data_IF_438739596083
#
_entry.id   IF_438739596083
#
_cell.length_a   1.000
_cell.length_b   1.000
_cell.length_c   1.000
_cell.angle_alpha   90.00
_cell.angle_beta   90.00
_cell.angle_gamma   90.00
#
_symmetry.space_group_name_H-M   'P 1'
#
loop_
_entity.id
_entity.type
_entity.pdbx_description
1 polymer ?
#
# COMPACT_ATOMS: atom_id res chain seq x y z
N UNK A 1 18.87 -3.06 57.20
CA UNK A 1 18.56 -2.86 58.73
C UNK A 1 17.41 -1.84 58.95
N UNK A 2 16.27 -1.81 59.03
CA UNK A 2 15.30 -1.60 59.79
C UNK A 2 15.02 -0.03 59.60
N UNK A 3 13.63 0.44 59.39
CA UNK A 3 12.20 0.21 60.00
C UNK A 3 11.74 1.27 60.12
N UNK A 4 10.65 1.63 59.53
CA UNK A 4 9.29 2.29 60.32
C UNK A 4 8.83 3.67 60.09
N UNK A 5 8.21 4.85 59.55
CA UNK A 5 7.25 4.85 60.01
C UNK A 5 6.77 5.79 60.69
N UNK A 6 5.98 7.14 60.09
CA UNK A 6 4.91 7.99 61.10
C UNK A 6 3.71 8.37 60.28
N UNK A 7 2.06 7.53 60.72
CA UNK A 7 1.19 8.14 60.33
C UNK A 7 1.11 8.77 61.25
N UNK A 8 0.05 10.24 60.75
CA UNK A 8 -1.22 10.72 61.28
C UNK A 8 -1.63 12.35 60.70
N UNK A 9 -3.13 11.70 59.97
CA UNK A 9 -4.44 11.99 60.61
C UNK A 9 -4.85 14.07 60.09
N UNK A 10 -4.50 14.88 58.88
CA UNK A 10 -5.79 15.49 59.66
C UNK A 10 -6.90 15.22 57.60
N UNK A 11 -7.95 15.03 58.59
CA UNK A 11 -9.53 14.96 57.46
C UNK A 11 -9.46 16.15 56.78
N UNK A 12 -9.69 16.78 55.83
CA UNK A 12 -10.15 17.58 54.87
C UNK A 12 -10.87 16.78 53.82
N UNK A 13 -12.79 17.30 53.95
CA UNK A 13 -13.66 16.95 53.09
C UNK A 13 -13.58 17.44 51.51
N UNK A 14 -12.45 17.71 50.53
CA UNK A 14 -13.06 18.32 49.57
C UNK A 14 -13.74 17.02 48.33
N UNK A 15 -14.69 17.31 48.36
CA UNK A 15 -16.41 16.95 47.43
C UNK A 15 -15.47 17.66 46.02
N UNK A 16 -14.78 16.12 45.58
CA UNK A 16 -14.62 16.46 44.16
C UNK A 16 -15.90 16.63 43.41
N UNK A 17 -16.02 17.30 42.92
CA UNK A 17 -17.39 17.45 41.77
C UNK A 17 -16.25 17.08 40.71
N UNK A 18 -17.17 15.52 39.96
CA UNK A 18 -16.85 15.23 38.83
C UNK A 18 -17.59 15.83 37.71
N UNK A 19 -16.94 16.95 37.00
CA UNK A 19 -17.27 17.18 36.23
C UNK A 19 -17.38 16.45 34.81
N UNK A 20 -18.38 16.17 34.72
CA UNK A 20 -18.26 15.41 33.12
C UNK A 20 -17.85 16.05 31.98
N UNK A 21 -16.83 15.61 31.51
CA UNK A 21 -16.26 16.64 30.37
C UNK A 21 -17.47 16.22 29.30
N UNK A 22 -18.08 16.82 28.67
CA UNK A 22 -19.25 16.43 27.86
C UNK A 22 -17.79 15.68 26.50
N UNK A 23 -18.72 14.60 26.15
CA UNK A 23 -17.97 14.15 24.83
C UNK A 23 -17.69 14.77 23.71
N UNK A 24 -17.01 15.11 23.38
CA UNK A 24 -16.84 15.98 21.84
C UNK A 24 -17.83 15.46 20.92
N UNK A 25 -18.62 16.17 20.98
CA UNK A 25 -19.49 15.63 20.15
C UNK A 25 -19.00 16.18 18.77
N UNK A 26 -19.53 14.87 17.95
CA UNK A 26 -19.09 15.05 16.24
C UNK A 26 -19.66 15.92 15.92
N UNK A 27 -18.86 17.82 15.58
CA UNK A 27 -19.57 18.76 14.63
C UNK A 27 -20.77 18.58 13.77
N UNK A 28 -21.51 18.96 14.07
CA UNK A 28 -22.53 18.59 13.04
C UNK A 28 -22.59 18.53 11.84
N UNK A 29 -21.72 18.21 10.92
CA UNK A 29 -21.35 17.81 9.75
C UNK A 29 -23.14 17.82 9.24
N UNK A 30 -23.58 18.61 7.95
CA UNK A 30 -24.98 18.12 7.84
C UNK A 30 -24.78 16.92 7.39
N UNK A 31 -26.00 15.92 7.18
CA UNK A 31 -26.25 14.86 6.73
C UNK A 31 -25.80 14.85 5.17
N UNK A 32 -25.87 15.60 4.85
CA UNK A 32 -26.11 16.22 3.12
C UNK A 32 -24.60 16.55 2.72
N UNK A 33 -23.59 16.56 3.68
CA UNK A 33 -22.11 17.18 3.61
C UNK A 33 -21.19 15.84 3.75
N UNK A 34 -21.60 14.55 4.49
CA UNK A 34 -21.32 13.22 4.61
C UNK A 34 -20.70 12.95 3.28
N UNK A 35 -19.66 12.33 3.18
CA UNK A 35 -19.05 11.12 2.07
C UNK A 35 -19.68 9.88 2.10
N UNK A 36 -20.36 9.01 1.78
CA UNK A 36 -20.88 7.86 1.31
C UNK A 36 -19.84 6.92 0.83
N UNK A 37 -19.59 5.95 1.17
CA UNK A 37 -18.32 4.98 1.11
C UNK A 37 -18.86 3.27 0.98
N UNK A 38 -18.39 2.73 -0.16
CA UNK A 38 -18.32 1.49 0.14
C UNK A 38 -16.76 0.87 0.35
N UNK A 39 -16.62 -0.41 1.37
CA UNK A 39 -15.29 -0.54 1.85
C UNK A 39 -14.94 -2.38 1.18
N UNK A 40 -14.28 -2.63 0.02
CA UNK A 40 -14.08 -3.46 -0.54
C UNK A 40 -12.92 -4.73 -0.11
N UNK A 41 -12.92 -5.24 0.52
CA UNK A 41 -11.94 -6.26 0.97
C UNK A 41 -12.29 -5.83 2.84
N UNK A 42 -12.51 -6.60 3.34
CA UNK A 42 -12.44 -6.15 5.07
C UNK A 42 -11.97 -6.46 5.94
N UNK A 43 -10.79 -7.31 5.49
CA UNK A 43 -10.04 -8.43 6.68
C UNK A 43 -8.88 -7.81 6.71
N UNK A 44 -7.91 -7.54 7.84
CA UNK A 44 -6.46 -7.60 7.75
C UNK A 44 -6.57 -5.50 7.93
N UNK A 45 -6.14 -5.84 6.44
CA UNK A 45 -5.57 -3.82 6.14
C UNK A 45 -7.53 -2.88 5.95
N UNK A 46 -8.44 -3.81 5.28
CA UNK A 46 -9.48 -3.29 5.27
C UNK A 46 -10.34 -2.73 6.97
N UNK A 47 -10.10 -3.98 7.42
CA UNK A 47 -10.27 -3.83 8.75
C UNK A 47 -10.20 -2.29 9.59
N UNK A 48 -8.66 -2.19 9.34
CA UNK A 48 -8.19 -0.81 9.84
C UNK A 48 -8.34 0.40 9.38
N UNK A 49 -8.41 0.20 7.56
CA UNK A 49 -9.24 0.81 6.92
C UNK A 49 -10.63 1.71 7.55
N UNK A 50 -11.39 0.47 7.50
CA UNK A 50 -13.04 0.87 8.21
C UNK A 50 -13.25 1.57 9.70
N UNK A 51 -11.63 0.92 10.21
CA UNK A 51 -11.54 1.77 11.52
C UNK A 51 -11.44 3.32 11.08
N UNK A 52 -10.40 3.62 10.14
CA UNK A 52 -10.07 4.96 10.21
C UNK A 52 -10.91 6.18 9.25
N UNK A 53 -11.39 5.21 8.34
CA UNK A 53 -12.98 6.61 7.72
C UNK A 53 -13.96 6.51 8.40
N UNK A 54 -14.34 5.33 9.51
CA UNK A 54 -15.15 5.73 10.61
C UNK A 54 -15.01 6.91 11.57
N UNK A 55 -13.34 7.21 11.55
CA UNK A 55 -13.29 8.00 12.39
C UNK A 55 -13.21 9.08 11.83
N UNK A 56 -13.48 9.67 10.74
CA UNK A 56 -13.57 10.76 10.08
C UNK A 56 -14.94 11.07 10.44
N UNK A 57 -15.47 12.12 10.88
CA UNK A 57 -16.52 13.02 11.49
C UNK A 57 -17.69 13.11 10.07
N UNK A 58 -17.27 13.22 8.64
CA UNK A 58 -17.55 13.62 7.39
C UNK A 58 -18.14 12.80 6.44
N UNK A 59 -17.77 11.33 7.11
CA UNK A 59 -17.59 9.96 6.36
C UNK A 59 -18.91 9.58 6.63
N UNK A 60 -19.51 8.44 5.62
CA UNK A 60 -20.56 7.23 6.33
C UNK A 60 -20.24 5.87 6.05
N UNK A 61 -20.33 4.75 6.19
CA UNK A 61 -19.52 3.57 5.25
C UNK A 61 -21.41 3.58 5.57
N UNK A 62 -21.79 2.90 4.04
CA UNK A 62 -22.97 2.41 3.58
C UNK A 62 -23.41 0.86 3.22
N UNK A 63 -21.57 0.67 2.45
CA UNK A 63 -21.77 -1.00 2.30
C UNK A 63 -20.41 -1.48 2.94
N UNK A 64 -20.43 -2.96 4.00
CA UNK A 64 -19.17 -3.64 3.50
C UNK A 64 -19.38 -4.67 2.51
N UNK A 65 -18.16 -5.08 1.17
CA UNK A 65 -18.31 -5.85 1.09
C UNK A 65 -16.88 -6.76 0.81
N UNK A 66 -17.92 -7.91 1.30
CA UNK A 66 -16.74 -9.00 1.31
C UNK A 66 -16.70 -10.57 1.17
N UNK A 67 -16.18 -10.86 -0.06
CA UNK A 67 -16.25 -12.19 -0.25
C UNK A 67 -16.34 -13.63 0.74
N UNK A 68 -16.02 -13.25 1.66
CA UNK A 68 -16.12 -14.07 2.86
C UNK A 68 -16.22 -13.87 4.08
N UNK A 69 -17.74 -14.45 4.32
CA UNK A 69 -18.60 -13.85 5.46
C UNK A 69 -17.99 -14.32 6.39
N UNK A 70 -16.93 -15.06 6.63
CA UNK A 70 -16.58 -15.63 8.12
C UNK A 70 -15.10 -14.33 8.49
N UNK A 71 -15.31 -12.93 7.69
CA UNK A 71 -14.17 -12.10 8.31
C UNK A 71 -14.63 -10.68 8.59
N UNK A 72 -16.05 -10.50 7.96
CA UNK A 72 -16.55 -9.29 8.01
C UNK A 72 -17.44 -8.64 9.60
N UNK A 73 -17.34 -9.64 10.36
CA UNK A 73 -18.19 -9.15 11.45
C UNK A 73 -17.23 -7.73 11.90
N UNK A 74 -15.83 -7.91 12.31
CA UNK A 74 -15.27 -6.78 13.06
C UNK A 74 -15.26 -5.55 12.22
N UNK A 75 -15.30 -5.62 11.06
CA UNK A 75 -15.82 -4.25 10.56
C UNK A 75 -17.35 -3.54 10.41
N UNK A 76 -17.96 -4.67 10.50
CA UNK A 76 -19.58 -4.48 10.22
C UNK A 76 -19.45 -3.85 11.60
N UNK A 77 -19.00 -3.91 13.11
CA UNK A 77 -19.19 -3.66 14.45
C UNK A 77 -18.54 -2.59 14.85
N UNK A 78 -17.35 -2.12 14.16
CA UNK A 78 -16.87 -0.65 13.82
C UNK A 78 -17.40 0.56 13.42
N UNK A 79 -18.06 0.07 12.08
CA UNK A 79 -18.93 1.04 11.32
C UNK A 79 -19.95 1.27 11.85
N UNK A 80 -20.97 0.50 12.50
CA UNK A 80 -22.18 0.23 13.22
C UNK A 80 -21.79 1.19 14.20
N UNK A 81 -20.95 1.14 15.50
CA UNK A 81 -20.68 1.18 16.49
C UNK A 81 -19.92 2.95 16.12
N UNK A 82 -19.57 3.61 15.08
CA UNK A 82 -19.05 4.88 14.61
C UNK A 82 -20.06 5.82 14.34
N UNK A 83 -21.42 5.19 13.56
CA UNK A 83 -22.09 5.88 12.91
C UNK A 83 -23.41 5.90 13.48
N UNK A 84 -23.59 5.09 14.30
CA UNK A 84 -25.18 4.25 15.13
C UNK A 84 -26.14 3.68 13.87
N UNK A 85 -25.72 3.25 13.22
CA UNK A 85 -26.22 2.63 11.55
C UNK A 85 -25.62 1.61 11.06
N UNK A 86 -26.34 0.43 10.92
CA UNK A 86 -25.49 -0.74 9.94
C UNK A 86 -25.03 -0.65 8.71
N UNK A 87 -24.21 -1.25 8.60
CA UNK A 87 -24.07 -0.89 6.72
C UNK A 87 -24.86 -2.26 6.22
N UNK A 88 -24.73 -1.73 4.58
CA UNK A 88 -25.16 -3.16 4.24
C UNK A 88 -23.85 -4.45 3.86
N UNK A 89 -24.15 -5.53 4.21
CA UNK A 89 -23.21 -6.42 4.20
C UNK A 89 -24.24 -6.75 2.58
N UNK A 90 -22.55 -7.08 1.65
CA UNK A 90 -22.36 -7.36 0.28
C UNK A 90 -21.37 -8.46 -0.23
N UNK A 91 -21.29 -9.20 -1.30
CA UNK A 91 -20.38 -9.82 -1.52
C UNK A 91 -19.99 -9.79 -2.90
N UNK A 92 -20.77 -9.21 -3.78
CA UNK A 92 -20.65 -7.98 -5.05
C UNK A 92 -20.54 -6.68 -5.21
N UNK A 93 -19.21 -6.12 -5.26
CA UNK A 93 -19.28 -4.37 -5.05
C UNK A 93 -20.01 -3.98 -6.16
N UNK A 94 -20.51 -4.64 -7.42
CA UNK A 94 -21.15 -3.85 -8.48
C UNK A 94 -22.81 -3.42 -7.97
N UNK A 95 -23.44 -4.10 -7.07
CA UNK A 95 -24.42 -3.53 -5.97
C UNK A 95 -24.53 -2.24 -5.62
N UNK A 96 -23.24 -2.04 -4.94
CA UNK A 96 -22.54 -0.50 -4.66
C UNK A 96 -22.35 -0.22 -5.44
N UNK A 97 -21.60 -0.32 -6.50
CA UNK A 97 -21.75 0.69 -7.42
C UNK A 97 -23.05 1.60 -8.18
N UNK A 98 -23.84 0.36 -8.61
CA UNK A 98 -25.50 0.44 -8.67
C UNK A 98 -25.95 1.41 -7.86
N UNK A 99 -25.56 1.96 -6.72
CA UNK A 99 -26.38 2.71 -6.26
C UNK A 99 -25.42 4.65 -6.28
N UNK A 100 -26.34 5.15 -6.54
CA UNK A 100 -26.56 6.75 -6.24
C UNK A 100 -26.30 7.39 -5.26
N UNK A 101 -26.46 6.50 -4.05
CA UNK A 101 -25.71 7.18 -2.55
C UNK A 101 -24.26 7.27 -2.48
N UNK A 102 -23.65 6.24 -2.67
CA UNK A 102 -21.92 5.76 -3.06
C UNK A 102 -21.84 6.91 -3.62
N UNK A 103 -20.50 7.61 -3.03
CA UNK A 103 -19.48 8.50 -3.92
C UNK A 103 -18.24 7.83 -3.46
N UNK A 104 -17.73 6.86 -2.63
CA UNK A 104 -16.60 6.52 -3.05
C UNK A 104 -16.36 5.37 -2.84
N UNK A 105 -15.05 4.21 -3.59
CA UNK A 105 -14.92 2.87 -2.74
C UNK A 105 -13.42 2.72 -2.28
N UNK A 106 -13.82 1.98 -1.22
CA UNK A 106 -12.06 1.70 -0.10
C UNK A 106 -11.95 0.37 -0.78
N UNK A 107 -11.05 0.28 -1.56
CA UNK A 107 -10.48 -1.06 -2.24
C UNK A 107 -9.27 -1.90 -0.77
N UNK A 108 -9.34 -2.44 -0.35
CA UNK A 108 -8.59 -3.41 -0.16
C UNK A 108 -8.39 -4.73 -0.21
N UNK A 109 -8.75 -5.14 -0.99
CA UNK A 109 -8.91 -6.46 -1.43
C UNK A 109 -7.79 -7.25 -1.88
N UNK A 110 -7.51 -8.20 -2.16
CA UNK A 110 -5.82 -9.16 -2.77
C UNK A 110 -5.93 -8.04 -4.22
N UNK A 111 -4.30 -8.07 -4.68
CA UNK A 111 -3.61 -7.06 -5.56
C UNK A 111 -4.55 -7.43 -6.87
N UNK A 112 -5.04 -8.84 -7.00
CA UNK A 112 -5.25 -8.72 -8.27
C UNK A 112 -6.78 -8.30 -9.02
N UNK A 113 -7.36 -7.69 -7.51
CA UNK A 113 -8.42 -6.65 -7.80
C UNK A 113 -8.25 -5.06 -7.40
N UNK A 114 -7.03 -4.89 -7.48
CA UNK A 114 -7.02 -3.13 -6.99
C UNK A 114 -7.56 -3.00 -8.47
N UNK A 115 -7.11 -2.78 -9.24
CA UNK A 115 -7.28 -2.43 -10.87
C UNK A 115 -8.36 -2.40 -11.20
N UNK A 116 -8.96 -3.35 -11.87
CA UNK A 116 -10.35 -3.94 -11.69
C UNK A 116 -11.44 -2.90 -10.86
N UNK A 117 -11.62 -3.18 -9.46
CA UNK A 117 -12.45 -2.67 -8.50
C UNK A 117 -11.90 -1.59 -9.08
N UNK A 118 -10.57 -0.19 -8.91
CA UNK A 118 -10.76 0.58 -9.37
C UNK A 118 -11.48 1.29 -10.64
N UNK A 119 -11.40 0.81 -11.71
CA UNK A 119 -11.67 0.69 -13.12
C UNK A 119 -13.48 0.32 -12.92
N UNK A 120 -14.15 -0.59 -12.30
CA UNK A 120 -15.46 -0.39 -12.45
C UNK A 120 -15.78 0.62 -11.32
N UNK A 121 -15.63 1.06 -10.72
CA UNK A 121 -15.74 2.33 -9.66
C UNK A 121 -15.97 3.32 -10.20
N UNK A 122 -14.53 3.54 -11.00
CA UNK A 122 -14.57 4.64 -11.83
C UNK A 122 -15.17 5.40 -12.68
N UNK A 123 -15.55 4.26 -13.47
CA UNK A 123 -16.57 3.91 -15.18
C UNK A 123 -18.80 4.27 -14.40
N UNK A 124 -18.36 3.94 -13.46
CA UNK A 124 -19.43 3.81 -12.11
C UNK A 124 -19.78 5.39 -11.86
N UNK A 125 -18.54 5.99 -12.20
CA UNK A 125 -19.04 7.39 -11.70
C UNK A 125 -18.39 7.88 -9.67
N UNK A 126 -17.37 6.90 -9.31
CA UNK A 126 -17.61 6.75 -8.07
C UNK A 126 -15.80 7.09 -7.68
N UNK A 127 -15.48 8.23 -6.70
CA UNK A 127 -14.05 8.48 -6.35
C UNK A 127 -13.85 6.98 -5.31
N UNK A 128 -12.04 6.74 -5.51
CA UNK A 128 -11.55 5.57 -5.49
C UNK A 128 -10.32 6.01 -4.60
N UNK A 129 -10.56 5.06 -3.10
CA UNK A 129 -8.80 4.99 -2.08
C UNK A 129 -8.72 3.77 -2.78
N UNK A 130 -7.72 3.85 -3.13
CA UNK A 130 -6.71 1.85 -3.57
C UNK A 130 -6.04 1.48 -2.69
N UNK A 131 -5.84 0.72 -2.04
CA UNK A 131 -4.13 0.01 -1.25
C UNK A 131 -3.34 -0.05 -2.35
N UNK A 132 -2.06 -0.04 -2.01
CA UNK A 132 -0.86 -0.30 -2.51
C UNK A 132 -0.72 -2.09 -2.78
N UNK A 133 -0.05 -2.17 -3.51
CA UNK A 133 0.63 -1.49 -5.19
C UNK A 133 -0.86 -1.47 -5.75
N UNK A 134 -0.74 -0.53 -6.54
CA UNK A 134 -1.87 0.44 -7.56
C UNK A 134 -2.57 -0.72 -8.47
N UNK A 135 -1.93 -1.60 -9.01
CA UNK A 135 -2.43 -2.80 -9.88
C UNK A 135 -1.48 -3.84 -9.76
N UNK A 136 -1.83 -5.14 -10.24
CA UNK A 136 -1.20 -6.55 -10.09
C UNK A 136 -0.09 -6.62 -11.72
N UNK A 137 -0.05 -6.18 -12.64
CA UNK A 137 0.74 -5.51 -14.02
C UNK A 137 0.48 -4.81 -14.12
N UNK A 138 2.17 -4.24 -15.25
CA UNK A 138 1.81 -2.62 -15.98
C UNK A 138 1.01 -2.03 -16.62
N UNK A 139 0.54 -3.24 -17.59
CA UNK A 139 -0.80 -2.65 -18.34
C UNK A 139 -2.22 -2.46 -17.47
N UNK A 140 -2.21 -3.11 -16.15
CA UNK A 140 -3.54 -2.44 -15.62
C UNK A 140 -3.08 -0.90 -15.00
N UNK A 141 -2.56 -1.06 -14.38
CA UNK A 141 -1.48 0.61 -13.74
C UNK A 141 -1.60 1.34 -15.18
N UNK A 142 -1.32 1.34 -16.54
CA UNK A 142 -1.26 2.58 -17.09
C UNK A 142 -3.15 2.18 -17.42
N UNK A 143 -3.89 1.33 -17.59
CA UNK A 143 -5.17 1.37 -18.29
C UNK A 143 -6.26 2.17 -16.93
N UNK A 144 -5.74 1.81 -15.93
CA UNK A 144 -6.43 3.04 -14.42
C UNK A 144 -5.84 4.19 -14.67
N UNK A 145 -5.23 4.30 -15.13
CA UNK A 145 -4.79 5.93 -15.18
C UNK A 145 -5.45 6.63 -16.13
N UNK A 146 -5.73 6.19 -17.58
CA UNK A 146 -6.43 6.45 -18.81
C UNK A 146 -7.88 6.78 -18.32
N UNK A 147 -8.25 5.44 -17.79
CA UNK A 147 -9.87 5.50 -17.29
C UNK A 147 -10.08 6.49 -16.58
N UNK A 148 -8.78 7.77 -15.11
CA UNK A 148 -9.37 8.31 -14.24
C UNK A 148 -8.97 9.52 -15.17
N UNK A 149 -8.18 9.53 -15.92
CA UNK A 149 -8.09 10.75 -17.07
C UNK A 149 -9.51 11.44 -17.47
N UNK A 150 -10.26 9.78 -18.43
CA UNK A 150 -11.63 9.68 -19.27
C UNK A 150 -12.43 10.51 -18.23
N UNK A 151 -13.20 9.39 -16.94
CA UNK A 151 -13.38 9.67 -15.92
C UNK A 151 -13.63 10.64 -15.09
N UNK A 152 -12.44 11.30 -14.73
CA UNK A 152 -12.65 12.88 -14.58
C UNK A 152 -12.97 12.21 -12.91
N UNK A 153 -12.20 11.09 -12.38
CA UNK A 153 -12.86 10.65 -10.48
C UNK A 153 -11.18 10.90 -9.98
N UNK A 154 -11.57 11.22 -8.94
CA UNK A 154 -10.35 10.88 -8.28
C UNK A 154 -9.99 9.88 -7.21
N UNK A 155 -8.45 9.16 -7.36
CA UNK A 155 -8.46 8.19 -7.60
C UNK A 155 -7.03 8.49 -6.80
N UNK A 156 -6.69 7.84 -5.65
CA UNK A 156 -5.51 7.80 -4.42
C UNK A 156 -5.47 7.04 -4.00
N UNK A 157 -3.96 6.19 -3.78
CA UNK A 157 -3.29 5.13 -3.32
C UNK A 157 -2.63 5.13 -2.26
N UNK A 158 -3.09 3.99 -1.16
CA UNK A 158 -2.68 3.42 -0.04
C UNK A 158 -1.37 3.74 0.02
N UNK A 159 -0.68 4.62 -0.66
CA UNK A 159 1.25 4.77 0.11
C UNK A 159 1.19 6.44 0.60
N UNK A 160 0.45 6.01 2.14
CA UNK A 160 0.45 6.68 3.27
C UNK A 160 2.04 7.76 3.58
N UNK A 161 2.82 6.88 3.17
CA UNK A 161 4.34 7.68 3.38
C UNK A 161 4.25 8.46 2.74
N UNK A 162 3.55 9.31 1.57
CA UNK A 162 3.48 10.54 0.97
C UNK A 162 2.96 12.04 2.02
N UNK A 163 1.71 11.13 3.09
CA UNK A 163 1.37 12.12 3.35
C UNK A 163 1.95 12.31 5.15
N UNK A 164 3.11 11.39 5.36
CA UNK A 164 3.70 11.77 6.47
C UNK A 164 4.40 13.32 6.91
N UNK A 165 4.84 14.08 7.44
CA UNK A 165 5.38 14.79 8.04
C UNK A 165 6.66 15.14 7.92
N UNK A 166 7.46 13.87 8.43
CA UNK A 166 8.95 13.43 8.33
C UNK A 166 9.19 13.14 7.26
N UNK A 167 8.16 12.05 6.77
CA UNK A 167 8.34 11.94 5.26
C UNK A 167 8.85 13.15 4.34
N UNK A 168 8.02 14.22 4.35
CA UNK A 168 7.84 15.60 3.37
C UNK A 168 8.93 16.45 3.87
N UNK A 169 9.20 16.32 4.88
CA UNK A 169 10.65 17.11 5.77
C UNK A 169 11.79 16.10 4.84
N UNK A 170 11.95 15.43 4.98
CA UNK A 170 13.12 14.41 4.22
C UNK A 170 13.35 14.55 2.86
N UNK A 171 12.23 14.32 2.19
CA UNK A 171 12.30 14.98 0.43
C UNK A 171 12.45 16.21 0.30
N UNK A 172 12.16 16.97 1.15
CA UNK A 172 12.58 18.30 0.97
C UNK A 172 13.49 19.08 1.10
N UNK A 173 14.51 18.67 2.48
CA UNK A 173 16.01 18.75 2.55
C UNK A 173 17.15 17.99 0.97
N UNK A 174 16.25 16.56 1.20
CA UNK A 174 17.13 16.09 -0.11
C UNK A 174 17.28 16.88 -1.44
N UNK A 175 16.16 17.18 -1.67
CA UNK A 175 15.47 17.95 -3.04
C UNK A 175 16.33 19.37 -2.76
N UNK A 176 16.09 19.87 -2.14
CA UNK A 176 16.84 21.20 -1.72
C UNK A 176 18.87 21.19 -1.68
N UNK A 177 18.89 19.74 -2.19
CA UNK A 177 20.32 19.77 -1.65
C UNK A 177 21.60 19.73 -0.70
N UNK A 178 20.73 19.37 0.27
CA UNK A 178 21.27 19.14 1.48
C UNK A 178 22.41 18.05 1.83
N UNK A 179 22.61 17.25 0.99
CA UNK A 179 23.81 16.40 0.43
C UNK A 179 24.25 16.43 -1.35
N UNK A 180 24.17 17.31 -1.96
CA UNK A 180 24.46 17.28 -3.16
C UNK A 180 23.25 17.13 -3.99
N UNK A 181 23.95 16.93 -4.98
CA UNK A 181 23.38 16.04 -6.14
C UNK A 181 22.98 14.41 -6.15
N UNK A 182 22.12 13.86 -5.69
CA UNK A 182 21.40 12.37 -5.34
C UNK A 182 21.85 12.03 -6.32
N UNK A 183 22.52 11.16 -6.85
CA UNK A 183 22.85 10.19 -7.98
C UNK A 183 22.69 8.62 -7.74
N UNK A 184 22.29 8.25 -6.30
CA UNK A 184 21.91 7.00 -5.69
C UNK A 184 21.35 6.52 -5.04
N UNK A 185 20.03 5.76 -4.96
CA UNK A 185 19.41 4.83 -3.51
C UNK A 185 19.68 3.80 -3.74
N UNK A 186 19.45 3.13 -2.49
CA UNK A 186 19.53 2.12 -2.11
C UNK A 186 18.36 1.27 -1.41
N UNK A 187 17.69 0.72 -1.72
CA UNK A 187 16.61 0.06 -0.93
C UNK A 187 17.46 -1.64 -0.18
N UNK A 188 17.08 -1.66 1.27
CA UNK A 188 17.38 -2.81 2.06
C UNK A 188 16.30 -3.41 2.88
N UNK A 189 15.37 -4.34 2.21
CA UNK A 189 14.35 -4.82 3.15
C UNK A 189 14.26 -6.08 3.29
N UNK A 190 14.91 -5.87 4.39
CA UNK A 190 14.80 -7.22 5.23
C UNK A 190 14.05 -7.29 6.28
N UNK A 191 12.69 -7.84 6.12
CA UNK A 191 11.72 -8.31 6.73
C UNK A 191 11.51 -9.98 6.44
N UNK A 192 11.64 -10.18 8.06
CA UNK A 192 11.61 -11.67 8.05
C UNK A 192 9.66 -12.04 7.91
N UNK A 193 9.70 -13.14 6.94
CA UNK A 193 8.50 -13.87 6.32
C UNK A 193 8.68 -14.97 6.67
N UNK A 194 8.03 -15.73 7.66
CA UNK A 194 8.46 -17.30 7.74
C UNK A 194 7.88 -18.21 6.46
N UNK A 195 8.42 -19.31 6.96
CA UNK A 195 8.43 -20.43 5.87
C UNK A 195 6.24 -20.78 5.72
N UNK A 196 5.54 -20.81 4.50
CA UNK A 196 4.08 -21.20 4.78
C UNK A 196 4.12 -22.34 4.57
N UNK A 197 5.26 -23.14 4.26
CA UNK A 197 5.11 -24.82 4.36
C UNK A 197 4.10 -25.06 3.02
N UNK A 198 4.26 -26.37 2.79
CA UNK A 198 2.95 -27.26 1.72
C UNK A 198 2.05 -27.47 2.26
N UNK A 199 0.73 -26.95 1.03
CA UNK A 199 -0.72 -27.68 1.31
C UNK A 199 -1.32 -27.65 0.37
N UNK A 200 -1.76 -29.19 0.31
CA UNK A 200 -3.05 -29.73 -0.80
C UNK A 200 -3.78 -28.90 -1.09
N UNK A 201 -4.09 -29.07 -2.39
CA UNK A 201 -5.85 -28.55 -2.32
C UNK A 201 -7.07 -28.72 -1.81
N UNK A 202 -7.86 -28.16 -1.33
CA UNK A 202 -9.27 -28.60 -0.55
C UNK A 202 -10.50 -27.95 -0.78
N UNK A 203 -11.66 -28.11 -0.59
CA UNK A 203 -12.79 -27.70 -0.51
C UNK A 203 -12.72 -26.44 -0.52
N UNK A 204 -13.12 -25.45 -0.89
CA UNK A 204 -13.63 -24.44 -0.53
C UNK A 204 -14.23 -24.05 0.71
N UNK A 205 -14.07 -23.43 1.54
CA UNK A 205 -14.76 -23.12 3.05
C UNK A 205 -15.99 -22.46 2.81
N UNK A 206 -16.87 -23.15 3.33
CA UNK A 206 -17.89 -22.24 3.86
C UNK A 206 -18.47 -21.07 4.22
N UNK A 207 -18.96 -20.64 3.37
CA UNK A 207 -19.40 -18.54 3.57
C UNK A 207 -18.56 -17.91 2.53
N UNK A 208 -17.48 -18.83 1.97
CA UNK A 208 -16.58 -18.26 0.96
C UNK A 208 -17.08 -17.95 -1.03
N UNK A 209 -17.33 -16.94 -1.44
CA UNK A 209 -17.20 -16.81 -3.03
C UNK A 209 -16.04 -16.95 -3.43
N UNK A 210 -15.66 -18.00 -3.42
CA UNK A 210 -14.46 -18.09 -4.06
C UNK A 210 -14.14 -17.61 -5.59
N UNK A 211 -15.47 -17.81 -6.69
CA UNK A 211 -15.62 -17.66 -7.99
C UNK A 211 -15.19 -15.70 -7.74
N UNK A 212 -15.77 -15.24 -6.89
CA UNK A 212 -15.68 -13.88 -6.79
C UNK A 212 -14.36 -13.46 -6.11
N UNK A 213 -13.44 -13.93 -5.57
CA UNK A 213 -12.59 -14.20 -4.97
C UNK A 213 -11.33 -14.76 -6.03
N UNK A 214 -11.46 -14.80 -6.84
CA UNK A 214 -10.60 -15.57 -7.71
C UNK A 214 -10.91 -14.01 -9.10
N UNK A 215 -11.92 -13.66 -9.39
CA UNK A 215 -12.45 -12.56 -10.08
C UNK A 215 -11.80 -12.50 -11.37
N UNK A 216 -10.74 -11.87 -11.60
CA UNK A 216 -10.37 -11.58 -12.66
C UNK A 216 -8.89 -12.21 -12.95
N UNK A 217 -8.48 -13.05 -12.25
CA UNK A 217 -7.12 -13.90 -12.07
C UNK A 217 -7.97 -15.28 -12.64
N UNK A 218 -6.85 -16.18 -13.46
CA UNK A 218 -7.15 -17.28 -13.84
C UNK A 218 -7.55 -18.52 -12.52
N UNK A 219 -8.87 -19.22 -13.20
CA UNK A 219 -9.14 -19.89 -11.73
C UNK A 219 -8.07 -21.35 -11.46
N UNK A 220 -8.11 -21.71 -10.05
CA UNK A 220 -7.39 -22.20 -9.51
C UNK A 220 -8.37 -22.92 -8.63
N UNK A 221 -7.51 -24.64 -8.43
CA UNK A 221 -8.31 -25.16 -7.47
C UNK A 221 -8.06 -24.18 -6.20
N UNK A 222 -8.65 -23.95 -4.70
CA UNK A 222 -8.86 -23.50 -3.15
C UNK A 222 -7.90 -24.36 -2.75
N UNK A 223 -6.81 -23.42 -2.36
CA UNK A 223 -5.73 -23.58 -2.03
C UNK A 223 -5.37 -22.99 -0.90
N UNK A 224 -5.06 -22.62 0.72
CA UNK A 224 -4.91 -22.44 2.12
C UNK A 224 -3.64 -21.07 1.98
N UNK A 225 -2.69 -21.68 1.22
CA UNK A 225 -1.22 -21.17 0.92
C UNK A 225 -1.38 -19.88 0.21
N UNK A 226 -2.09 -19.86 -1.27
CA UNK A 226 -2.72 -18.84 -1.93
C UNK A 226 -4.06 -17.75 -1.48
N UNK A 227 -4.54 -18.04 -0.35
CA UNK A 227 -5.64 -17.16 0.16
C UNK A 227 -5.15 -16.14 1.71
N UNK A 228 -6.02 -15.04 1.44
CA UNK A 228 -6.14 -14.22 2.24
C UNK A 228 -4.48 -13.62 2.70
N UNK A 229 -3.93 -13.22 3.29
CA UNK A 229 -2.47 -12.40 3.61
C UNK A 229 -1.18 -13.26 2.68
N UNK A 230 -1.54 -14.70 2.06
CA UNK A 230 -0.61 -15.01 1.63
C UNK A 230 -0.26 -15.14 -0.15
N UNK A 231 -1.76 -14.68 -0.68
CA UNK A 231 -2.48 -14.90 -1.96
C UNK A 231 -0.57 -14.02 -2.35
N UNK A 232 -0.41 -12.62 -1.86
CA UNK A 232 1.07 -12.03 -2.42
C UNK A 232 2.00 -12.31 -2.78
N UNK A 233 2.22 -14.02 -2.29
CA UNK A 233 3.33 -14.96 -3.05
C UNK A 233 2.91 -15.83 -4.02
N UNK A 234 2.08 -16.12 -4.44
CA UNK A 234 1.16 -16.32 -5.69
C UNK A 234 1.34 -15.20 -6.91
N UNK A 235 1.89 -15.83 -8.39
CA UNK A 235 1.88 -14.77 -9.25
C UNK A 235 0.65 -14.19 -10.06
N UNK A 236 -0.29 -15.15 -9.70
CA UNK A 236 -1.88 -15.52 -9.89
C UNK A 236 -2.73 -14.21 -9.54
N UNK A 237 -2.22 -13.57 -8.16
CA UNK A 237 -2.98 -13.07 -7.18
C UNK A 237 -2.07 -11.55 -6.38
N UNK A 238 -0.97 -12.15 -6.55
CA UNK A 238 0.21 -11.28 -6.06
C UNK A 238 1.38 -10.66 -6.65
N UNK A 239 2.01 -10.01 -5.99
CA UNK A 239 3.27 -9.46 -6.82
C UNK A 239 4.74 -9.52 -5.85
N UNK A 240 4.64 -10.52 -4.84
CA UNK A 240 5.61 -10.56 -4.07
C UNK A 240 6.01 -9.70 -3.15
N UNK A 241 7.14 -9.47 -2.41
CA UNK A 241 7.33 -8.80 -1.37
C UNK A 241 7.66 -6.88 -1.71
N UNK A 242 8.39 -7.34 -3.30
CA UNK A 242 8.59 -6.35 -4.22
C UNK A 242 7.73 -5.12 -4.65
N UNK A 243 6.46 -6.30 -5.27
CA UNK A 243 4.86 -5.25 -5.16
C UNK A 243 4.89 -5.02 -3.73
N UNK A 244 4.55 -5.81 -2.65
CA UNK A 244 4.07 -5.28 -1.31
C UNK A 244 4.83 -4.34 -0.84
N UNK A 245 6.16 -4.38 -0.18
CA UNK A 245 6.63 -3.60 0.16
C UNK A 245 7.41 -2.29 -0.48
N UNK A 246 8.04 -2.83 -1.82
CA UNK A 246 8.47 -1.99 -2.60
C UNK A 246 7.94 -1.28 -3.63
N UNK A 247 6.49 -1.06 -3.14
CA UNK A 247 5.69 0.14 -3.47
C UNK A 247 5.85 1.08 -2.71
N UNK A 248 5.93 1.02 -1.36
CA UNK A 248 6.54 2.27 -0.63
C UNK A 248 7.83 2.69 -0.46
N UNK A 249 8.81 1.65 -0.59
CA UNK A 249 10.19 2.21 -0.85
C UNK A 249 10.90 2.52 -1.83
N UNK A 250 10.46 2.15 -3.33
CA UNK A 250 10.83 2.63 -4.36
C UNK A 250 10.01 3.66 -4.76
N UNK A 251 8.85 3.82 -4.05
CA UNK A 251 8.22 4.93 -4.56
C UNK A 251 8.82 6.36 -3.63
N UNK A 252 9.43 6.56 -2.43
CA UNK A 252 9.94 6.88 -1.85
C UNK A 252 11.62 7.68 -2.70
N UNK A 253 12.27 6.34 -2.81
CA UNK A 253 13.29 6.83 -3.84
C UNK A 253 13.26 7.41 -4.97
N UNK A 254 11.89 7.24 -5.87
CA UNK A 254 11.89 7.63 -7.01
C UNK A 254 11.33 9.02 -6.80
N UNK A 255 10.44 9.61 -5.49
CA UNK A 255 10.23 10.66 -5.03
C UNK A 255 11.42 11.92 -4.71
N UNK A 256 12.59 11.11 -3.98
CA UNK A 256 13.92 11.77 -3.42
C UNK A 256 14.44 12.14 -4.76
N UNK A 257 14.52 10.96 -5.65
CA UNK A 257 15.57 11.12 -6.55
C UNK A 257 14.93 12.38 -8.11
N UNK A 258 13.35 12.29 -7.75
CA UNK A 258 13.05 13.10 -8.72
C UNK A 258 12.69 12.40 -10.12
N UNK A 259 12.72 11.17 -10.39
CA UNK A 259 12.94 10.13 -11.62
C UNK A 259 11.26 9.52 -11.68
N UNK A 260 11.34 8.88 -13.43
CA UNK A 260 10.10 8.41 -13.76
C UNK A 260 10.32 7.05 -13.85
N UNK A 261 10.07 6.18 -14.53
CA UNK A 261 10.51 5.14 -15.28
C UNK A 261 11.80 5.17 -15.35
N UNK A 262 12.63 3.90 -14.90
CA UNK A 262 13.82 3.34 -15.43
C UNK A 262 14.00 2.86 -17.20
N UNK A 263 15.47 3.05 -17.42
CA UNK A 263 15.59 2.64 -19.07
C UNK A 263 15.89 1.24 -18.87
N UNK A 264 16.81 0.99 -18.20
CA UNK A 264 17.50 -0.67 -17.58
C UNK A 264 17.19 -1.09 -16.79
N UNK A 265 17.33 -2.46 -16.45
CA UNK A 265 16.70 -3.25 -15.42
C UNK A 265 17.73 -4.46 -15.27
N UNK A 266 18.51 -4.59 -14.07
CA UNK A 266 19.03 -5.61 -13.76
C UNK A 266 18.81 -6.41 -12.71
N UNK A 267 19.29 -8.09 -12.73
CA UNK A 267 19.65 -8.57 -10.92
C UNK A 267 19.07 -10.12 -11.20
N UNK A 268 18.68 -10.39 -9.83
CA UNK A 268 18.26 -11.50 -10.05
C UNK A 268 17.01 -11.69 -9.06
N UNK A 269 16.19 -12.47 -8.90
CA UNK A 269 15.76 -13.25 -7.88
C UNK A 269 15.35 -14.28 -7.61
N UNK A 270 15.34 -15.24 -6.35
CA UNK A 270 15.53 -16.98 -5.72
C UNK A 270 14.64 -16.98 -4.91
N UNK A 271 14.59 -18.19 -4.62
CA UNK A 271 14.29 -18.95 -3.41
C UNK A 271 15.41 -19.43 -2.78
N UNK A 272 16.00 -19.05 -2.17
CA UNK A 272 17.36 -19.62 -1.12
C UNK A 272 17.14 -19.88 0.16
N UNK A 273 16.34 -19.21 1.02
CA UNK A 273 16.01 -19.45 2.43
C UNK A 273 15.16 -20.33 2.92
N UNK A 274 13.65 -20.74 1.94
CA UNK A 274 12.77 -21.72 2.05
C UNK A 274 12.47 -22.28 1.49
N UNK A 275 11.86 -23.87 1.53
CA UNK A 275 10.82 -24.73 0.67
C UNK A 275 9.66 -24.66 0.73
N UNK A 276 9.13 -24.07 0.01
CA UNK A 276 7.81 -23.58 0.85
C UNK A 276 6.37 -23.63 -0.62
N UNK A 277 5.62 -23.32 -0.91
CA UNK A 277 4.77 -22.94 -1.96
C UNK A 277 4.55 -21.63 -2.56
N UNK A 278 5.28 -20.67 -1.80
CA UNK A 278 5.47 -19.39 -2.31
C UNK A 278 6.62 -19.91 -3.80
N UNK A 279 5.73 -18.71 -4.86
CA UNK A 279 5.98 -19.11 -6.02
C UNK A 279 7.25 -17.71 -6.41
N UNK A 280 7.13 -16.53 -5.25
CA UNK A 280 7.94 -15.41 -5.47
C UNK A 280 9.30 -15.50 -4.56
N UNK A 281 10.05 -14.91 -5.01
CA UNK A 281 11.44 -14.82 -3.94
C UNK A 281 11.26 -14.38 -3.04
N UNK A 282 12.24 -15.05 -2.26
CA UNK A 282 12.77 -14.80 -0.76
C UNK A 282 14.01 -13.92 -0.73
N UNK A 283 14.94 -13.75 -2.03
CA UNK A 283 16.05 -12.92 -2.17
C UNK A 283 16.13 -12.34 -3.43
N UNK A 284 15.65 -10.71 -3.65
CA UNK A 284 16.38 -10.55 -4.92
C UNK A 284 17.64 -9.01 -4.68
N UNK A 285 18.31 -9.39 -5.60
CA UNK A 285 19.18 -7.93 -5.94
C UNK A 285 18.62 -7.38 -7.31
N UNK A 286 18.30 -6.01 -7.55
CA UNK A 286 18.02 -5.81 -8.52
C UNK A 286 18.66 -4.36 -8.52
N UNK A 287 18.99 -3.68 -9.98
CA UNK A 287 19.30 -2.42 -9.95
C UNK A 287 18.29 -1.80 -11.47
N UNK A 288 17.48 -0.54 -11.14
CA UNK A 288 17.10 -0.02 -12.03
C UNK A 288 17.67 1.33 -12.29
N UNK A 289 18.02 1.30 -13.20
CA UNK A 289 19.23 2.26 -14.12
C UNK A 289 18.70 3.76 -15.25
N UNK A 290 18.48 4.70 -14.66
CA UNK A 290 18.32 6.14 -15.37
C UNK A 290 19.04 6.57 -16.02
N UNK A 291 19.88 7.42 -16.91
CA UNK A 291 20.26 7.62 -17.97
C UNK A 291 21.45 8.72 -16.87
N UNK A 292 21.14 9.21 -15.43
CA UNK A 292 22.37 10.05 -14.48
C UNK A 292 22.01 9.59 -12.92
N UNK A 293 20.95 8.21 -12.90
CA UNK A 293 20.95 7.91 -11.38
C UNK A 293 20.55 6.57 -11.82
N UNK A 294 20.51 6.11 -10.24
CA UNK A 294 20.17 4.47 -9.74
C UNK A 294 19.72 3.86 -8.96
N UNK A 295 18.61 3.15 -8.75
CA UNK A 295 18.05 2.50 -7.51
C UNK A 295 18.53 1.49 -7.28
N UNK A 296 19.37 0.90 -6.35
CA UNK A 296 19.46 -0.13 -6.23
C UNK A 296 18.38 -0.78 -5.11
N UNK A 297 17.87 -2.18 -5.27
CA UNK A 297 17.15 -2.68 -4.10
C UNK A 297 17.95 -3.99 -3.99
N UNK A 298 17.92 -4.59 -2.76
CA UNK A 298 17.95 -5.85 -1.90
C UNK A 298 16.99 -6.38 -1.08
N UNK A 299 17.23 -7.57 -1.29
CA UNK A 299 15.45 -8.75 -0.53
C UNK A 299 16.43 -9.47 0.12
N UNK A 300 15.73 -9.90 1.18
CA UNK A 300 15.87 -10.77 2.30
C UNK A 300 14.86 -10.90 3.26
N UNK A 301 14.12 -12.42 3.36
CA UNK A 301 12.57 -12.65 3.84
C UNK A 301 13.11 -13.48 4.88
N UNK A 302 14.19 -14.29 4.73
CA UNK A 302 14.59 -15.37 5.44
C UNK A 302 15.26 -15.68 6.57
N UNK A 303 15.74 -13.97 6.92
CA UNK A 303 16.92 -13.49 8.27
C UNK A 303 16.37 -11.86 8.73
N UNK A 304 16.69 -11.61 9.95
CA UNK A 304 15.63 -10.53 10.43
C UNK A 304 16.27 -9.42 10.67
N UNK A 305 17.78 -9.80 10.18
CA UNK A 305 19.45 -8.68 10.31
C UNK A 305 19.45 -8.18 9.19
N UNK A 306 19.01 -7.00 9.81
CA UNK A 306 18.98 -5.40 8.36
C UNK A 306 20.31 -4.49 8.77
N UNK A 307 20.60 -3.62 8.19
CA UNK A 307 21.27 -2.61 8.25
C UNK A 307 20.70 -1.36 9.33
N UNK A 308 21.94 -1.39 10.41
CA UNK A 308 22.10 -0.41 11.41
C UNK A 308 20.89 -0.43 12.91
N UNK A 309 20.63 -1.64 12.12
CA UNK A 309 19.22 -2.06 13.41
C UNK A 309 17.77 -2.22 12.99
N UNK A 310 17.88 -1.57 11.54
CA UNK A 310 16.22 -1.71 10.35
C UNK A 310 15.82 -2.90 9.86
N UNK A 311 14.54 -2.61 9.85
CA UNK A 311 14.18 -3.59 9.04
C UNK A 311 14.43 -3.78 7.57
N UNK A 312 14.15 -2.16 7.60
CA UNK A 312 13.92 -1.41 5.94
C UNK A 312 14.54 -0.49 6.03
N UNK A 313 15.67 -0.23 5.37
CA UNK A 313 16.31 0.90 5.12
C UNK A 313 16.48 1.50 3.72
N UNK A 314 16.35 2.79 3.30
CA UNK A 314 17.01 3.43 2.20
C UNK A 314 18.04 4.45 2.37
N UNK A 315 19.02 4.30 1.50
CA UNK A 315 20.44 5.16 1.66
C UNK A 315 20.43 5.93 0.36
N UNK A 316 20.74 7.02 0.56
CA UNK A 316 20.38 8.39 -0.37
C UNK A 316 21.86 8.35 -0.54
N UNK A 317 22.71 8.52 -1.52
CA UNK A 317 24.24 8.43 -1.95
C UNK A 317 23.82 10.10 -2.37
N UNK A 318 24.52 11.19 -2.14
CA UNK A 318 24.62 12.76 -2.81
C UNK A 318 26.32 12.66 -2.90
N UNK A 319 26.41 13.97 -4.06
CA UNK A 319 28.07 14.85 -4.16
C UNK A 319 28.59 15.01 -2.65
N UNK A 320 27.55 15.51 -1.94
CA UNK A 320 28.13 16.87 -0.74
C UNK A 320 27.88 15.70 0.59
N UNK A 321 27.40 14.40 0.76
CA UNK A 321 27.14 13.72 1.76
C UNK A 321 26.58 12.10 1.58
N UNK A 322 25.70 12.01 2.61
CA UNK A 322 24.67 11.07 2.59
C UNK A 322 23.38 10.71 3.59
N UNK A 323 22.29 10.32 3.47
CA UNK A 323 21.13 9.79 4.19
C UNK A 323 20.87 8.73 3.99
N UNK A 324 20.42 8.30 5.46
CA UNK A 324 19.57 7.20 5.68
C UNK A 324 18.21 7.64 6.30
N UNK A 325 16.75 6.75 5.68
CA UNK A 325 15.95 6.38 6.39
C UNK A 325 15.24 5.37 6.50
N UNK A 326 14.42 5.21 7.15
CA UNK A 326 13.74 3.88 7.20
C UNK A 326 12.69 3.74 8.47
N UNK A 327 12.61 2.37 8.75
CA UNK A 327 12.15 1.64 9.92
C UNK A 327 12.78 0.78 10.86
N UNK A 328 13.12 1.48 11.84
CA UNK A 328 13.75 0.47 13.09
C UNK A 328 12.99 0.17 13.81
N UNK A 329 13.68 -1.18 14.38
CA UNK A 329 12.55 -2.22 15.04
C UNK A 329 12.35 -1.32 16.20
N UNK A 330 11.26 -1.70 16.71
CA UNK A 330 10.48 -0.87 17.44
C UNK A 330 9.07 -0.27 17.34
N UNK A 331 9.16 -0.32 15.46
CA UNK A 331 8.63 0.42 14.82
C UNK A 331 8.52 2.02 14.55
N UNK A 332 9.57 2.48 15.00
CA UNK A 332 10.06 4.11 14.30
C UNK A 332 10.59 4.03 13.39
N UNK A 333 10.40 4.97 12.34
CA UNK A 333 10.60 5.91 11.71
C UNK A 333 11.24 6.82 11.68
N UNK A 334 12.63 7.07 10.90
CA UNK A 334 13.78 7.54 11.21
C UNK A 334 14.22 8.39 9.82
N UNK A 335 15.08 9.33 10.00
CA UNK A 335 15.76 9.86 8.80
C UNK A 335 17.44 10.21 9.36
N UNK A 336 18.66 10.11 8.78
CA UNK A 336 19.91 10.62 9.78
C UNK A 336 20.43 11.28 8.45
N UNK A 337 21.08 12.19 8.30
CA UNK A 337 21.78 12.93 7.31
C UNK A 337 23.44 12.93 7.74
N UNK A 338 24.47 12.54 6.99
CA UNK A 338 26.17 12.74 7.42
C UNK A 338 26.24 13.44 6.31
N UNK A 339 27.19 14.30 6.74
CA UNK A 339 27.50 15.26 5.76
C UNK A 339 29.26 14.09 5.11
N UNK A 340 29.87 14.98 4.05
CA UNK A 340 31.16 13.96 3.32
C UNK A 340 32.28 13.49 4.46
N UNK A 341 32.49 13.66 5.29
CA UNK A 341 33.74 12.71 6.16
C UNK A 341 32.88 11.29 7.10
N UNK A 342 31.17 11.34 7.11
CA UNK A 342 30.52 10.39 7.73
C UNK A 342 29.61 11.25 8.73
N UNK A 343 29.67 12.42 9.78
CA UNK A 343 29.91 12.69 10.79
C UNK A 343 28.21 13.11 10.58
N UNK A 344 27.23 13.07 11.55
CA UNK A 344 26.18 13.33 11.75
C UNK A 344 25.40 14.30 12.01
N UNK A 345 24.94 14.98 10.80
CA UNK A 345 24.77 16.44 11.38
C UNK A 345 22.94 16.83 11.27
N UNK A 346 22.47 15.64 10.78
CA UNK A 346 20.91 15.30 11.24
C UNK A 346 20.04 13.98 12.05
N UNK A 347 19.48 14.63 12.86
CA UNK A 347 18.82 13.06 13.56
C UNK A 347 17.12 13.79 12.63
N UNK A 348 16.15 13.19 12.75
CA UNK A 348 14.58 13.08 13.44
C UNK A 348 13.77 11.68 13.54
N UNK A 349 13.32 11.36 14.42
CA UNK A 349 12.35 10.32 14.33
C UNK A 349 10.78 10.52 14.62
N UNK A 350 10.31 9.59 14.36
CA UNK A 350 8.85 9.20 15.10
C UNK A 350 8.42 8.19 15.18
N UNK A 351 7.33 8.36 16.88
CA UNK A 351 7.10 7.15 17.39
C UNK A 351 6.29 6.16 16.85
N UNK A 352 5.46 6.89 15.90
CA UNK A 352 4.23 5.67 14.89
C UNK A 352 4.75 5.80 14.03
N UNK A 353 4.45 4.52 13.63
CA UNK A 353 4.99 4.19 12.10
C UNK A 353 3.33 4.79 10.92
N UNK A 354 2.28 4.65 11.83
CA UNK A 354 1.21 5.17 10.82
C UNK A 354 0.80 6.22 11.09
N UNK A 355 1.90 7.07 11.32
CA UNK A 355 0.92 8.67 11.85
C UNK A 355 0.45 9.36 10.37
N UNK A 356 0.79 8.82 9.30
CA UNK A 356 0.71 9.45 7.68
C UNK A 356 -0.68 9.26 7.60
N UNK A 357 -1.42 8.02 8.27
CA UNK A 357 -2.68 7.79 7.66
C UNK A 357 -4.08 8.63 7.82
N UNK A 358 -4.12 9.47 9.22
CA UNK A 358 -4.99 10.21 8.90
C UNK A 358 -5.10 11.54 8.42
N UNK A 359 -3.65 12.04 7.86
CA UNK A 359 -3.68 12.80 6.72
C UNK A 359 -3.85 12.36 5.51
N UNK A 360 -3.84 11.44 5.28
CA UNK A 360 -3.42 10.55 3.68
C UNK A 360 -5.07 10.75 3.54
N UNK A 361 -5.81 9.66 4.34
CA UNK A 361 -7.26 10.01 4.19
C UNK A 361 -8.03 11.34 3.93
N UNK A 362 -7.54 12.35 4.85
CA UNK A 362 -8.01 13.53 4.69
C UNK A 362 -7.60 14.34 3.21
N UNK A 363 -6.71 14.16 3.02
CA UNK A 363 -6.19 13.99 1.41
C UNK A 363 -7.07 14.35 0.38
N UNK A 364 -7.45 12.31 0.56
CA UNK A 364 -8.54 12.00 -0.47
C UNK A 364 -9.65 12.76 -0.21
N UNK A 365 -10.50 12.58 0.90
CA UNK A 365 -11.75 13.88 0.75
C UNK A 365 -12.19 14.57 1.04
N UNK A 366 -10.61 15.66 0.94
CA UNK A 366 -10.95 16.82 0.48
C UNK A 366 -10.18 17.32 -1.14
N UNK A 367 -9.54 16.39 -1.75
CA UNK A 367 -9.74 16.38 -3.24
C UNK A 367 -10.55 15.66 -3.78
N UNK A 368 -11.27 14.95 -3.35
CA UNK A 368 -13.28 14.24 -3.56
C UNK A 368 -13.56 15.66 -3.92
N UNK A 369 -14.01 16.57 -2.90
CA UNK A 369 -14.42 17.82 -2.61
C UNK A 369 -14.30 19.13 -4.01
N UNK A 370 -12.46 19.33 -3.45
CA UNK A 370 -12.05 19.90 -4.88
C UNK A 370 -11.79 19.90 -6.05
N UNK A 371 -11.81 18.65 -6.39
CA UNK A 371 -11.42 17.97 -7.63
C UNK A 371 -9.98 17.99 -7.81
N UNK A 372 -9.30 18.80 -6.88
CA UNK A 372 -8.09 18.59 -7.18
C UNK A 372 -6.99 16.87 -6.96
N UNK A 373 -5.94 17.05 -7.61
CA UNK A 373 -4.88 16.00 -7.61
C UNK A 373 -4.43 15.19 -6.20
N UNK A 374 -4.48 14.09 -5.82
CA UNK A 374 -4.43 13.98 -4.58
C UNK A 374 -2.96 13.28 -4.22
N UNK A 375 -2.26 13.48 -3.41
CA UNK A 375 -0.84 13.57 -2.57
C UNK A 375 0.03 12.20 -3.28
N UNK A 376 -1.00 10.92 -3.36
CA UNK A 376 -0.61 10.08 -4.14
C UNK A 376 -1.54 9.56 -5.38
N UNK A 377 -1.63 10.43 -6.30
CA UNK A 377 -1.87 10.38 -7.21
C UNK A 377 -1.98 9.06 -8.07
N UNK A 378 -3.00 8.40 -9.10
CA UNK A 378 -2.86 7.31 -9.94
C UNK A 378 -1.73 7.49 -10.59
N UNK A 379 -1.32 8.92 -11.32
CA UNK A 379 -0.07 8.42 -12.40
C UNK A 379 1.30 8.31 -11.54
N UNK A 380 1.35 9.46 -10.31
CA UNK A 380 2.59 9.05 -9.69
C UNK A 380 2.68 7.82 -9.66
N UNK A 381 1.45 6.76 -8.73
CA UNK A 381 1.84 5.88 -8.28
C UNK A 381 1.86 4.17 -9.02
N UNK A 382 1.02 4.44 -10.38
CA UNK A 382 1.55 3.87 -11.67
C UNK A 382 2.89 3.98 -11.88
N UNK A 383 3.73 5.00 -12.08
CA UNK A 383 5.21 4.71 -12.07
C UNK A 383 6.09 3.94 -11.00
N UNK A 384 5.59 4.52 -10.01
CA UNK A 384 6.30 3.76 -8.64
C UNK A 384 5.87 2.13 -8.30
N UNK A 385 4.63 1.78 -8.97
CA UNK A 385 4.02 0.08 -9.21
C UNK A 385 4.73 -0.30 -10.22
N UNK A 386 4.93 0.23 -11.06
CA UNK A 386 5.57 -0.01 -12.85
C UNK A 386 7.02 0.10 -12.45
N UNK A 387 7.75 0.06 -11.52
CA UNK A 387 9.19 0.03 -10.77
C UNK A 387 9.18 -1.46 -10.48
N UNK A 388 8.24 -1.44 -9.89
CA UNK A 388 8.11 -2.90 -9.03
C UNK A 388 7.55 -4.07 -9.74
N UNK A 389 6.84 -3.72 -10.76
CA UNK A 389 6.62 -5.05 -12.04
C UNK A 389 7.55 -4.95 -12.93
N UNK A 390 8.38 -4.00 -13.50
CA UNK A 390 9.61 -4.07 -13.89
C UNK A 390 10.70 -5.29 -13.33
N UNK A 391 11.02 -4.95 -11.78
CA UNK A 391 12.09 -5.69 -11.16
C UNK A 391 11.47 -7.42 -10.94
N UNK A 392 9.74 -7.63 -11.14
CA UNK A 392 9.36 -8.68 -11.40
C UNK A 392 9.41 -9.65 -12.79
N UNK A 393 9.69 -8.48 -13.61
CA UNK A 393 9.84 -9.06 -14.94
C UNK A 393 11.03 -9.84 -15.16
N UNK A 394 12.38 -8.74 -14.75
CA UNK A 394 13.44 -9.56 -14.76
C UNK A 394 13.56 -10.62 -13.66
N UNK A 395 13.19 -10.74 -12.78
CA UNK A 395 13.20 -12.20 -11.77
C UNK A 395 12.24 -13.18 -12.32
N UNK A 396 11.57 -13.11 -12.96
CA UNK A 396 10.23 -14.38 -13.56
C UNK A 396 11.01 -14.74 -15.46
N UNK A 397 11.21 -13.66 -16.00
CA UNK A 397 12.48 -14.21 -16.95
C UNK A 397 13.34 -14.56 -16.96
N UNK A 398 14.43 -14.48 -16.13
CA UNK A 398 15.52 -14.42 -15.40
C UNK A 398 16.69 -13.77 -16.52
N UNK A 399 16.18 -12.56 -16.85
CA UNK A 399 16.64 -11.58 -18.01
C UNK A 399 16.70 -9.88 -17.87
N UNK A 400 18.17 -9.53 -17.99
CA UNK A 400 18.07 -8.18 -17.91
C UNK A 400 17.01 -7.76 -18.86
N UNK A 401 16.67 -6.66 -18.94
CA UNK A 401 15.30 -5.99 -19.52
C UNK A 401 15.56 -4.28 -19.88
N UNK A 402 15.75 -3.91 -21.49
CA UNK A 402 15.92 -2.42 -22.04
C UNK A 402 14.22 -2.27 -22.07
N UNK A 403 13.58 -0.69 -21.37
CA UNK A 403 12.39 -0.71 -21.17
C UNK A 403 12.65 1.39 -21.68
N UNK A 404 11.42 1.09 -22.84
CA UNK A 404 11.09 2.63 -23.16
C UNK A 404 10.13 2.81 -22.37
N UNK A 405 10.45 4.13 -21.20
CA UNK A 405 9.45 4.67 -20.79
C UNK A 405 8.89 5.26 -21.24
N UNK A 406 8.50 6.13 -22.71
CA UNK A 406 7.75 6.72 -23.57
C UNK A 406 6.67 5.70 -23.83
N UNK A 407 6.86 4.51 -24.07
CA UNK A 407 5.87 3.49 -24.75
C UNK A 407 5.61 2.12 -23.79
N UNK A 408 6.41 2.66 -23.02
CA UNK A 408 6.04 1.60 -21.39
C UNK A 408 6.60 0.10 -22.26
N UNK A 409 7.00 -0.19 -22.92
CA UNK A 409 7.45 -1.48 -23.88
C UNK A 409 9.17 -1.94 -23.45
N UNK A 410 9.15 -3.22 -23.55
CA UNK A 410 10.21 -3.76 -23.58
C UNK A 410 10.89 -3.97 -24.82
N UNK A 411 12.10 -3.30 -25.01
CA UNK A 411 12.48 -3.42 -26.16
C UNK A 411 13.10 -5.43 -26.69
N UNK A 412 12.98 -5.24 -27.97
CA UNK A 412 13.76 -6.72 -28.22
C UNK A 412 13.53 -8.06 -27.43
N UNK A 413 12.78 -8.18 -26.52
CA UNK A 413 12.24 -9.47 -26.05
C UNK A 413 11.04 -9.54 -25.75
N UNK A 414 10.49 -10.49 -26.57
CA UNK A 414 9.28 -11.15 -26.20
C UNK A 414 8.77 -11.65 -25.23
N UNK A 415 9.57 -12.67 -24.44
CA UNK A 415 9.54 -13.31 -23.81
C UNK A 415 9.09 -12.80 -22.41
N UNK A 416 10.19 -11.74 -22.34
CA UNK A 416 9.79 -10.98 -21.17
C UNK A 416 8.73 -9.76 -20.87
N UNK A 417 8.40 -9.14 -22.57
CA UNK A 417 7.32 -8.57 -22.39
C UNK A 417 5.66 -9.22 -21.93
N UNK A 418 5.80 -10.29 -22.04
CA UNK A 418 4.50 -11.13 -21.63
C UNK A 418 4.20 -10.69 -19.90
N UNK A 419 5.05 -10.51 -19.38
CA UNK A 419 4.85 -10.26 -18.04
C UNK A 419 4.57 -8.85 -17.82
N UNK A 420 4.61 -8.32 -18.57
CA UNK A 420 3.65 -6.94 -18.62
C UNK A 420 2.17 -6.59 -18.62
N UNK A 421 1.57 -7.76 -18.69
CA UNK A 421 -0.07 -8.11 -18.87
C UNK A 421 -0.03 -9.70 -18.22
N UNK A 422 -1.29 -9.86 -17.90
CA UNK A 422 -1.46 -11.21 -17.66
C UNK A 422 -3.00 -11.77 -18.39
N UNK A 423 -3.30 -13.31 -18.67
CA UNK A 423 -4.09 -13.63 -18.44
C UNK A 423 -5.57 -13.22 -17.44
N UNK A 424 -6.44 -12.96 -18.63
CA UNK A 424 -7.90 -12.51 -17.50
C UNK A 424 -9.33 -13.73 -17.94
N UNK A 425 -9.45 -14.21 -16.93
CA UNK A 425 -11.14 -15.34 -17.11
C UNK A 425 -12.10 -14.33 -18.12
N UNK A 426 -12.66 -15.41 -18.71
CA UNK A 426 -13.22 -14.88 -20.28
C UNK A 426 -14.14 -14.07 -19.85
N UNK A 427 -15.29 -14.46 -18.39
CA UNK A 427 -16.51 -13.80 -18.17
C UNK A 427 -15.81 -11.96 -17.46
N UNK A 428 -14.61 -12.08 -17.25
CA UNK A 428 -14.23 -10.73 -16.46
C UNK A 428 -13.30 -10.26 -17.62
N UNK A 429 -12.99 -10.40 -18.88
CA UNK A 429 -12.38 -9.54 -19.55
C UNK A 429 -13.28 -8.70 -20.08
N UNK A 430 -13.78 -7.69 -19.44
CA UNK A 430 -14.44 -6.81 -20.47
C UNK A 430 -13.47 -5.88 -21.24
N UNK A 431 -14.08 -5.49 -22.07
CA UNK A 431 -13.53 -4.72 -23.24
C UNK A 431 -12.52 -3.62 -22.63
N UNK A 432 -12.15 -3.15 -21.34
CA UNK A 432 -11.22 -2.42 -20.87
C UNK A 432 -9.91 -3.14 -20.64
N UNK A 433 -10.32 -4.73 -20.56
CA UNK A 433 -8.90 -5.28 -19.91
C UNK A 433 -8.82 -5.83 -21.17
N UNK A 434 -9.11 -6.41 -22.15
CA UNK A 434 -8.82 -7.05 -23.59
C UNK A 434 -7.70 -6.13 -24.03
N UNK A 435 -8.00 -4.51 -23.82
CA UNK A 435 -7.19 -3.72 -24.82
C UNK A 435 -6.03 -3.69 -24.06
N UNK A 436 -5.46 -3.87 -22.83
CA UNK A 436 -4.73 -3.33 -22.10
C UNK A 436 -2.85 -4.60 -22.41
#
# INVERSE_FOLDING_TARGET
>A
MKRRSFLRHVGGGVAASVVARPSAGRSAVSANDRIAVAMMGVRSRGKSLTEFFSSMPDVDIHYICDVDRNVVGPAMEIAEKAQGRKPELIDDIRRALDDKAVDAVVIATPTHWHTPGAVLACEAGKDVYVEKPLSHNLREGRHLVETVKRTKRVVQVGTQSRSRPITQRFVELLQSGKIGTVHMAKVANIEYRPDIGHRPDEPVPEGVNYDLWTGPAPMLPFNRNHFHSTFKWHWNYGTGELGNNGAHWLDLCRWVLGVGLPTEISGMGRKLGFDDDKQTPDTDNLTFSYPDKVIAWEERLWTPYGFDGSENTMVFYGTEGMAHAGRWVGGRYAFKIFDPKGKLVRYEEEDVFETGIIPHIRNFLDCMRTRETPMADVESQHISTAICHLGNVVVRSGRNIRFDPATETISDDAEASQYLTREYRDHWSSEPFRRA
#
